data_IF_401777330569
#
_entry.id   IF_401777330569
#
_cell.length_a   1.000
_cell.length_b   1.000
_cell.length_c   1.000
_cell.angle_alpha   90.00
_cell.angle_beta   90.00
_cell.angle_gamma   90.00
#
_symmetry.space_group_name_H-M   'P 1'
#
loop_
_entity.id
_entity.type
_entity.pdbx_description
1 polymer ?
#
# COMPACT_ATOMS: atom_id res chain seq x y z
N UNK A 1 21.19 14.47 9.37
CA UNK A 1 20.88 13.14 8.82
C UNK A 1 19.73 12.79 9.18
N UNK A 2 18.96 12.58 8.26
CA UNK A 2 17.77 11.73 8.60
C UNK A 2 17.66 10.49 9.09
N UNK A 3 17.00 10.02 10.11
CA UNK A 3 17.20 8.75 10.52
C UNK A 3 16.21 7.39 10.20
N UNK A 4 16.64 6.23 10.64
CA UNK A 4 15.06 5.18 10.12
C UNK A 4 14.56 5.41 11.26
N UNK A 5 13.29 4.51 10.93
CA UNK A 5 11.94 4.98 12.08
C UNK A 5 11.53 3.33 11.71
N UNK A 6 10.93 3.14 13.11
CA UNK A 6 10.04 1.90 13.47
C UNK A 6 9.48 2.58 14.48
N UNK A 7 8.12 1.79 15.33
CA UNK A 7 7.40 1.47 15.88
C UNK A 7 7.78 1.42 17.40
N UNK A 8 7.34 1.86 18.58
CA UNK A 8 7.91 1.59 19.77
C UNK A 8 6.45 0.86 20.72
N UNK A 9 5.77 0.27 20.05
CA UNK A 9 5.05 -0.68 20.24
C UNK A 9 4.06 -1.65 19.07
N UNK A 10 3.22 -2.85 20.11
CA UNK A 10 3.06 -3.77 19.06
C UNK A 10 1.01 -3.67 18.81
N UNK A 11 0.56 -2.37 18.22
CA UNK A 11 -0.43 -2.43 17.32
C UNK A 11 -1.04 -3.18 16.76
N UNK A 12 -2.75 -4.03 16.79
CA UNK A 12 -3.14 -4.71 16.20
C UNK A 12 -4.44 -4.36 15.49
N UNK A 13 -5.00 -4.86 14.60
CA UNK A 13 -5.94 -4.67 13.82
C UNK A 13 -6.39 -5.42 13.55
N UNK A 14 -8.22 -6.10 13.18
CA UNK A 14 -8.71 -7.53 12.77
C UNK A 14 -9.67 -6.40 11.57
N UNK A 15 -9.78 -7.20 10.96
CA UNK A 15 -10.97 -6.91 9.66
C UNK A 15 -10.93 -8.09 8.32
N UNK A 16 -11.50 -7.66 7.42
CA UNK A 16 -11.33 -8.56 6.25
C UNK A 16 -10.59 -7.89 4.96
N UNK A 17 -10.77 -9.02 4.34
CA UNK A 17 -9.74 -9.06 2.86
C UNK A 17 -10.65 -8.48 2.03
N UNK A 18 -10.47 -7.32 1.00
CA UNK A 18 -11.30 -6.96 0.04
C UNK A 18 -11.64 -8.02 -1.05
N UNK A 19 -10.91 -8.35 -1.32
CA UNK A 19 -11.19 -9.33 -2.31
C UNK A 19 -11.84 -10.94 -1.81
N UNK A 20 -10.82 -11.28 -0.91
CA UNK A 20 -11.40 -12.66 0.08
C UNK A 20 -12.45 -12.71 0.56
N UNK A 21 -12.92 -11.39 1.05
CA UNK A 21 -13.72 -11.95 2.31
C UNK A 21 -13.42 -12.35 3.74
N UNK A 22 -12.42 -12.95 3.48
CA UNK A 22 -11.69 -13.61 4.97
C UNK A 22 -11.01 -12.06 6.24
N UNK A 23 -11.52 -13.21 7.24
CA UNK A 23 -11.36 -12.58 8.37
C UNK A 23 -9.48 -12.54 9.02
N UNK A 24 -9.14 -11.68 8.85
CA UNK A 24 -7.42 -11.47 8.87
C UNK A 24 -7.05 -10.63 9.87
N UNK A 25 -6.54 -10.89 10.96
CA UNK A 25 -5.67 -10.20 12.09
C UNK A 25 -4.34 -9.79 11.30
N UNK A 26 -3.73 -8.62 11.88
CA UNK A 26 -2.34 -8.05 11.64
C UNK A 26 -1.63 -7.48 12.92
N UNK A 27 -0.50 -7.78 13.13
CA UNK A 27 0.26 -7.18 14.44
C UNK A 27 1.41 -6.79 13.54
N UNK A 28 1.73 -5.30 13.79
CA UNK A 28 2.57 -4.75 13.89
C UNK A 28 3.61 -4.47 14.54
N UNK A 29 4.82 -5.13 13.98
CA UNK A 29 5.88 -5.49 15.02
C UNK A 29 7.03 -4.36 15.16
N UNK A 30 7.97 -4.13 15.41
CA UNK A 30 9.50 -2.93 15.75
C UNK A 30 9.91 -3.65 15.26
N UNK A 31 11.03 -3.45 13.79
CA UNK A 31 12.31 -4.38 13.78
C UNK A 31 13.45 -3.35 13.51
N UNK A 32 14.23 -4.39 14.00
CA UNK A 32 15.84 -3.73 13.39
C UNK A 32 16.01 -2.46 12.78
N UNK A 33 17.29 -2.01 12.97
CA UNK A 33 17.93 -0.89 11.61
C UNK A 33 18.15 -1.79 10.32
N UNK A 34 17.67 -1.70 9.15
CA UNK A 34 17.98 -2.27 7.83
C UNK A 34 17.11 -3.34 7.49
N UNK A 35 16.39 -3.93 8.50
CA UNK A 35 15.08 -4.73 8.14
C UNK A 35 14.45 -4.42 7.10
N UNK A 36 13.70 -3.34 6.66
CA UNK A 36 13.12 -3.07 5.42
C UNK A 36 11.43 -3.52 5.98
N UNK A 37 10.72 -3.57 5.63
CA UNK A 37 8.88 -3.93 5.98
C UNK A 37 9.26 -5.49 5.39
N UNK A 38 8.42 -6.43 6.42
CA UNK A 38 8.34 -7.51 6.27
C UNK A 38 7.55 -8.08 6.77
N UNK A 39 6.71 -8.83 5.66
CA UNK A 39 5.39 -9.32 6.06
C UNK A 39 5.89 -10.40 6.45
N UNK A 40 4.81 -11.12 7.29
CA UNK A 40 5.02 -12.59 8.19
C UNK A 40 3.69 -13.62 8.31
N UNK A 41 3.50 -14.62 7.25
CA UNK A 41 2.59 -15.12 7.14
C UNK A 41 2.46 -16.27 8.87
N UNK A 42 1.89 -15.86 9.47
CA UNK A 42 1.93 -16.45 10.67
C UNK A 42 0.67 -17.98 10.75
N UNK A 43 -0.06 -17.25 9.67
CA UNK A 43 -1.23 -18.67 9.89
C UNK A 43 -0.33 -20.22 9.36
N UNK A 44 0.35 -20.17 8.49
CA UNK A 44 1.19 -21.18 8.14
C UNK A 44 2.16 -22.14 8.68
N UNK A 45 1.61 -23.86 9.19
CA UNK A 45 2.05 -24.06 9.53
C UNK A 45 4.09 -23.95 10.22
N UNK A 46 4.81 -23.39 8.98
CA UNK A 46 5.94 -22.79 9.30
C UNK A 46 5.95 -21.19 9.27
N UNK A 47 6.35 -20.12 9.65
CA UNK A 47 5.76 -19.02 9.03
C UNK A 47 7.12 -18.31 8.00
N UNK A 48 6.38 -17.66 7.15
CA UNK A 48 6.85 -17.36 6.27
C UNK A 48 7.18 -15.95 5.94
N UNK A 49 8.28 -15.55 5.82
CA UNK A 49 8.76 -14.11 5.66
C UNK A 49 8.64 -13.69 4.16
N UNK A 50 7.97 -12.61 3.89
CA UNK A 50 7.99 -11.78 2.34
C UNK A 50 8.05 -10.60 3.05
N UNK A 51 9.64 -10.05 2.10
CA UNK A 51 10.05 -8.78 2.18
C UNK A 51 9.53 -7.96 1.56
N UNK A 52 9.46 -6.23 1.53
CA UNK A 52 8.19 -5.20 0.92
C UNK A 52 9.72 -5.25 -0.67
N UNK A 53 9.81 -5.59 -1.18
CA UNK A 53 10.33 -5.21 -2.62
C UNK A 53 9.68 -5.57 -4.04
N UNK A 54 10.24 -4.52 -4.82
CA UNK A 54 9.60 -4.58 -6.16
C UNK A 54 10.14 -5.77 -6.82
N UNK A 55 10.98 -6.64 -6.53
CA UNK A 55 11.00 -8.01 -6.89
C UNK A 55 10.31 -9.26 -6.44
N UNK A 56 9.86 -8.88 -5.40
CA UNK A 56 8.43 -9.71 -5.06
C UNK A 56 6.90 -9.54 -5.43
N UNK A 57 6.89 -8.52 -6.15
CA UNK A 57 5.75 -8.51 -6.89
C UNK A 57 5.56 -9.26 -7.87
N UNK A 58 4.08 -10.27 -7.68
CA UNK A 58 3.98 -11.31 -8.30
C UNK A 58 2.70 -11.13 -8.94
N UNK A 59 1.64 -10.27 -8.67
CA UNK A 59 0.56 -10.14 -9.18
C UNK A 59 -0.06 -8.28 -8.88
N UNK A 60 -0.27 -7.79 -10.03
CA UNK A 60 -0.49 -6.00 -9.76
C UNK A 60 -1.98 -6.04 -10.41
N UNK A 61 -2.83 -7.17 -10.70
CA UNK A 61 -4.14 -7.05 -11.18
C UNK A 61 -5.18 -7.17 -9.97
N UNK A 62 -5.90 -5.55 -10.20
CA UNK A 62 -6.37 -5.38 -8.98
C UNK A 62 -6.19 -5.06 -7.58
N UNK A 63 -5.03 -5.62 -7.38
CA UNK A 63 -4.40 -5.73 -5.96
C UNK A 63 -2.79 -5.47 -5.71
N UNK A 64 -1.67 -4.98 -5.26
CA UNK A 64 -0.44 -5.33 -5.02
C UNK A 64 -0.47 -6.47 -4.74
N UNK A 65 0.41 -7.74 -5.25
CA UNK A 65 1.02 -8.94 -4.67
C UNK A 65 2.18 -9.34 -4.37
N UNK A 66 2.80 -9.85 -3.25
CA UNK A 66 3.95 -10.03 -2.74
C UNK A 66 3.66 -11.62 -2.84
N UNK A 67 5.19 -12.30 -2.83
CA UNK A 67 4.92 -13.31 -2.76
C UNK A 67 6.77 -13.65 -2.53
N UNK A 68 6.99 -15.01 -1.85
CA UNK A 68 8.11 -15.90 -1.42
C UNK A 68 7.51 -16.96 -1.04
N UNK A 69 8.39 -18.15 -1.82
CA UNK A 69 8.25 -19.45 -1.44
C UNK A 69 7.01 -20.37 -1.30
N UNK A 70 6.07 -19.43 -2.55
CA UNK A 70 4.71 -19.82 -2.73
C UNK A 70 3.59 -19.70 -1.39
N UNK A 71 4.26 -18.92 -0.64
CA UNK A 71 3.40 -17.98 0.46
C UNK A 71 2.93 -16.45 -0.56
N UNK A 72 1.95 -15.97 -0.32
CA UNK A 72 1.55 -15.00 -0.53
C UNK A 72 0.96 -13.83 -0.01
N UNK A 73 0.81 -12.58 -0.27
CA UNK A 73 0.16 -11.70 0.78
C UNK A 73 -0.33 -10.18 -0.51
N UNK A 74 -1.87 -10.18 0.01
CA UNK A 74 -2.68 -9.67 -1.08
C UNK A 74 -2.51 -8.42 -1.02
N UNK A 75 -3.14 -7.45 -1.40
CA UNK A 75 -3.73 -5.77 -1.27
C UNK A 75 -2.85 -4.72 -0.04
N UNK A 76 -1.82 -5.29 -0.50
CA UNK A 76 -0.15 -4.52 0.51
C UNK A 76 -0.24 -3.08 0.27
N UNK A 77 -1.03 -2.17 -0.78
CA UNK A 77 -0.83 -1.19 -1.40
C UNK A 77 -1.56 0.03 -0.12
N UNK A 78 -2.08 -0.19 0.40
CA UNK A 78 -2.95 0.75 1.51
C UNK A 78 -2.24 1.15 2.65
N UNK A 79 -1.51 -0.11 2.97
CA UNK A 79 -0.87 -0.60 4.47
C UNK A 79 0.76 0.30 3.92
N UNK A 80 1.48 -0.29 2.86
CA UNK A 80 2.79 0.52 2.40
C UNK A 80 2.41 2.28 2.66
N UNK A 81 1.21 2.39 1.46
CA UNK A 81 1.17 3.85 1.33
C UNK A 81 1.61 4.64 3.05
N UNK A 82 0.64 4.27 3.97
CA UNK A 82 1.13 4.60 5.69
C UNK A 82 2.14 4.69 5.84
N UNK A 83 2.83 3.40 5.64
CA UNK A 83 4.02 3.07 6.14
C UNK A 83 5.08 4.38 5.46
N UNK A 84 4.87 4.84 4.10
CA UNK A 84 5.53 5.61 3.56
C UNK A 84 5.97 6.93 3.63
N UNK A 85 4.54 7.24 4.01
CA UNK A 85 3.66 8.44 4.35
C UNK A 85 4.13 9.27 5.15
N UNK A 86 4.13 8.09 6.41
CA UNK A 86 4.95 8.45 7.88
C UNK A 86 6.36 8.14 7.93
N UNK A 87 6.78 7.79 6.89
CA UNK A 87 8.48 7.61 6.77
C UNK A 87 9.12 6.44 7.81
N UNK A 88 8.04 4.82 7.68
CA UNK A 88 8.89 3.50 8.72
C UNK A 88 9.55 3.21 7.69
N UNK A 89 10.44 2.82 8.34
CA UNK A 89 11.69 2.03 7.26
C UNK A 89 11.36 0.78 7.75
N UNK A 90 11.43 0.07 9.18
CA UNK A 90 11.51 -1.05 8.97
C UNK A 90 10.32 -1.72 10.48
N UNK A 91 10.00 -2.26 9.90
CA UNK A 91 8.16 -2.84 10.64
C UNK A 91 7.95 -4.45 10.52
N UNK A 92 7.94 -5.54 10.80
CA UNK A 92 7.27 -6.84 10.83
C UNK A 92 6.11 -6.45 10.54
N UNK A 93 5.07 -6.88 9.78
CA UNK A 93 3.49 -7.46 10.10
C UNK A 93 3.51 -8.78 9.95
N UNK A 94 2.91 -9.60 11.22
CA UNK A 94 2.42 -10.88 11.37
C UNK A 94 0.97 -10.58 10.81
N UNK A 95 0.96 -11.31 9.84
CA UNK A 95 -0.49 -11.57 9.44
C UNK A 95 -1.17 -13.18 9.99
N UNK A 96 -2.47 -13.36 9.45
CA UNK A 96 -3.30 -14.22 9.28
C UNK A 96 -3.96 -15.48 8.81
N UNK A 97 -3.47 -14.48 7.41
CA UNK A 97 -4.41 -14.37 6.20
C UNK A 97 -3.47 -14.54 4.87
N UNK A 98 -4.28 -14.49 3.80
CA UNK A 98 -3.35 -13.84 2.50
C UNK A 98 -3.26 -12.87 2.11
N UNK A 99 -4.21 -11.90 2.74
CA UNK A 99 -4.73 -10.86 2.67
C UNK A 99 -4.66 -9.57 3.58
N UNK A 100 -4.24 -8.05 3.04
CA UNK A 100 -4.28 -7.28 4.20
C UNK A 100 -5.32 -6.81 4.12
N UNK A 101 -5.84 -6.79 5.78
CA UNK A 101 -7.54 -6.31 5.97
C UNK A 101 -7.66 -4.91 4.85
N UNK A 102 -8.76 -4.62 4.01
CA UNK A 102 -8.83 -3.81 4.10
C UNK A 102 -9.62 -2.18 4.53
N UNK A 103 -9.78 -2.29 6.08
CA UNK A 103 -10.47 -1.55 6.81
C UNK A 103 -11.57 -0.73 6.26
N UNK A 104 -11.46 0.53 6.54
CA UNK A 104 -11.89 1.68 5.84
C UNK A 104 -11.93 2.25 3.98
N UNK A 105 -11.19 1.11 3.24
CA UNK A 105 -10.63 1.32 1.79
C UNK A 105 -9.62 2.55 1.95
N UNK A 106 -9.21 2.83 3.01
CA UNK A 106 -7.90 4.32 2.99
C UNK A 106 -6.92 3.69 3.31
N UNK A 107 -5.36 4.74 3.25
CA UNK A 107 -4.85 5.10 4.34
C UNK A 107 -4.94 5.05 5.51
N UNK A 108 -6.04 6.00 6.07
CA UNK A 108 -6.26 6.22 7.46
C UNK A 108 -6.36 5.95 8.79
N UNK A 109 -7.09 4.88 8.57
CA UNK A 109 -6.81 3.69 9.23
C UNK A 109 -5.78 3.19 9.92
N UNK A 110 -4.76 2.63 8.49
CA UNK A 110 -3.54 2.38 8.66
C UNK A 110 -2.46 3.67 9.81
N UNK A 111 -2.37 4.57 9.30
CA UNK A 111 -2.06 5.95 9.74
C UNK A 111 -2.15 6.04 11.10
N UNK A 112 -3.42 5.79 11.39
CA UNK A 112 -4.11 5.95 12.61
C UNK A 112 -3.54 5.46 14.05
N UNK A 113 -3.38 3.45 13.04
CA UNK A 113 -3.15 2.70 13.73
C UNK A 113 -1.38 2.81 14.23
N UNK A 114 -0.51 3.19 13.11
CA UNK A 114 0.96 3.80 13.22
C UNK A 114 1.31 4.67 14.22
N UNK A 115 0.56 5.91 13.95
CA UNK A 115 0.76 6.77 14.96
C UNK A 115 0.15 6.52 16.72
N UNK A 116 -0.62 5.48 16.93
CA UNK A 116 -1.55 5.29 18.18
C UNK A 116 -0.13 4.23 18.32
N UNK A 117 0.47 3.24 17.66
CA UNK A 117 2.13 2.96 18.42
C UNK A 117 3.14 3.80 18.72
N UNK A 118 3.03 4.75 18.51
CA UNK A 118 4.28 5.63 18.79
C UNK A 118 5.07 5.12 17.65
N UNK A 119 5.96 6.20 17.03
CA UNK A 119 7.05 6.27 16.01
C UNK A 119 8.50 6.62 16.93
N UNK A 120 9.55 5.61 16.75
CA UNK A 120 10.92 5.88 17.05
C UNK A 120 12.09 6.54 15.77
N UNK A 121 13.19 7.03 16.39
CA UNK A 121 14.04 7.18 15.50
C UNK A 121 14.95 6.27 15.87
N UNK A 122 15.28 5.40 14.91
CA UNK A 122 16.48 5.01 15.07
C UNK A 122 17.74 5.08 14.85
N UNK A 123 18.84 4.45 15.19
CA UNK A 123 20.41 5.24 15.04
C UNK A 123 21.30 4.67 13.85
N UNK A 124 20.49 4.96 13.06
CA UNK A 124 20.91 4.87 11.40
C UNK A 124 20.64 5.67 10.70
N UNK A 125 21.32 5.88 9.32
CA UNK A 125 21.16 6.65 8.98
C UNK A 125 19.53 6.07 7.54
N UNK A 126 18.60 6.95 7.26
CA UNK A 126 17.69 6.45 6.06
C UNK A 126 17.80 5.88 5.04
N UNK A 127 17.81 5.10 4.07
CA UNK A 127 18.51 5.01 2.60
C UNK A 127 17.38 5.93 1.92
N UNK A 128 17.61 6.33 0.81
CA UNK A 128 16.90 6.98 -0.39
C UNK A 128 17.16 6.23 -1.58
N UNK A 129 16.33 5.88 -2.55
CA UNK A 129 16.68 5.78 -4.09
C UNK A 129 16.83 7.40 -4.62
N UNK A 130 17.66 7.12 -5.40
CA UNK A 130 17.42 8.59 -6.02
C UNK A 130 17.58 8.21 -7.80
N UNK A 131 16.66 8.87 -8.41
CA UNK A 131 16.73 8.70 -9.50
C UNK A 131 17.77 9.57 -10.76
N UNK A 132 18.46 8.97 -10.93
CA UNK A 132 20.01 10.04 -11.82
C UNK A 132 19.64 9.94 -13.51
N UNK A 133 18.57 9.32 -13.91
CA UNK A 133 18.17 9.60 -15.28
C UNK A 133 16.50 9.71 -15.18
N UNK A 134 16.29 9.52 -16.35
CA UNK A 134 14.79 9.53 -16.49
C UNK A 134 14.80 7.93 -16.45
N UNK A 135 13.77 7.48 -16.45
CA UNK A 135 13.22 6.10 -16.77
C UNK A 135 11.58 5.46 -16.98
N UNK A 136 11.35 5.18 -18.19
CA UNK A 136 9.98 4.98 -18.23
C UNK A 136 9.15 4.15 -18.81
N UNK A 137 8.97 3.36 -18.46
CA UNK A 137 8.27 1.92 -18.82
C UNK A 137 6.16 2.12 -19.64
N UNK A 138 6.30 1.80 -20.58
CA UNK A 138 4.61 2.16 -21.32
C UNK A 138 4.41 0.29 -21.58
N UNK A 139 2.88 0.19 -21.24
CA UNK A 139 2.56 -0.59 -21.51
C UNK A 139 0.69 -0.44 -22.52
N UNK A 140 0.55 -1.42 -23.37
CA UNK A 140 -0.70 -1.10 -24.56
C UNK A 140 -0.08 -0.21 -25.51
N UNK A 141 -1.17 -0.16 -26.29
CA UNK A 141 -1.41 0.62 -27.67
C UNK A 141 -2.37 1.62 -27.91
N UNK A 142 -2.23 3.06 -28.50
CA UNK A 142 -3.08 3.60 -28.91
C UNK A 142 -3.81 4.63 -27.29
N UNK A 143 -5.04 4.31 -27.47
CA UNK A 143 -5.89 4.87 -26.25
C UNK A 143 -5.81 4.16 -25.00
N UNK A 144 -5.50 2.92 -25.36
CA UNK A 144 -5.34 1.87 -24.03
C UNK A 144 -3.50 1.70 -23.33
N UNK A 145 -3.41 2.38 -23.70
CA UNK A 145 -1.94 2.51 -23.54
C UNK A 145 -1.81 3.60 -21.90
N UNK A 146 -0.61 2.84 -21.24
CA UNK A 146 -0.66 2.99 -19.70
C UNK A 146 0.88 3.23 -19.91
N UNK A 147 1.88 4.28 -18.80
CA UNK A 147 2.78 4.19 -18.97
C UNK A 147 2.97 4.62 -17.00
N UNK A 148 4.52 4.86 -16.94
CA UNK A 148 4.64 4.83 -15.55
C UNK A 148 6.57 5.64 -15.74
N UNK A 149 6.54 6.47 -15.30
CA UNK A 149 7.84 7.33 -15.50
C UNK A 149 8.45 8.04 -14.44
N UNK A 150 9.76 7.80 -13.96
CA UNK A 150 10.31 8.59 -12.89
C UNK A 150 11.60 9.43 -13.52
N UNK A 151 11.13 10.89 -12.84
CA UNK A 151 12.15 11.75 -13.27
C UNK A 151 13.05 12.19 -11.97
N UNK A 152 14.34 12.84 -12.43
CA UNK A 152 14.77 13.38 -11.53
C UNK A 152 14.66 14.74 -10.90
N UNK A 153 14.58 14.48 -9.66
CA UNK A 153 13.84 15.63 -8.94
C UNK A 153 14.95 15.91 -7.34
N UNK A 154 14.68 16.44 -7.09
CA UNK A 154 15.20 17.02 -5.39
C UNK A 154 14.24 17.04 -4.41
N UNK A 155 13.79 16.02 -4.08
CA UNK A 155 12.89 15.92 -3.20
C UNK A 155 11.75 14.65 -3.41
N UNK A 156 10.63 14.67 -3.06
CA UNK A 156 9.48 13.79 -3.90
C UNK A 156 8.13 14.19 -4.12
N UNK A 157 8.11 14.19 -5.29
CA UNK A 157 6.97 14.67 -5.99
C UNK A 157 5.94 13.65 -6.90
N UNK A 158 5.09 13.53 -6.88
CA UNK A 158 3.71 12.25 -7.44
C UNK A 158 3.10 13.11 -8.30
N UNK A 159 2.64 12.71 -9.69
CA UNK A 159 1.85 13.38 -10.35
C UNK A 159 0.93 11.81 -11.17
N UNK A 160 0.16 11.98 -11.05
CA UNK A 160 -0.94 10.53 -11.15
C UNK A 160 -2.25 10.85 -11.62
N UNK A 161 -2.67 10.33 -13.09
CA UNK A 161 -3.53 10.82 -13.99
C UNK A 161 -4.52 9.33 -14.05
N UNK A 162 -5.87 9.58 -13.97
CA UNK A 162 -6.71 8.42 -14.55
C UNK A 162 -7.53 8.78 -15.65
N UNK A 163 -7.85 7.81 -16.44
CA UNK A 163 -9.15 8.26 -17.67
C UNK A 163 -10.12 6.91 -17.31
N UNK A 164 -11.58 7.67 -16.26
CA UNK A 164 -12.71 6.90 -16.53
C UNK A 164 -13.86 7.27 -17.57
N UNK A 165 -13.97 6.47 -17.88
CA UNK A 165 -15.59 7.16 -18.81
C UNK A 165 -16.39 6.91 -18.13
N UNK A 166 -16.75 7.83 -17.14
CA UNK A 166 -17.76 7.48 -16.06
C UNK A 166 -18.39 8.70 -15.45
N UNK A 167 -19.91 9.30 -15.45
CA UNK A 167 -20.04 11.03 -14.91
C UNK A 167 -19.83 11.22 -13.93
N UNK A 168 -19.94 9.95 -13.02
CA UNK A 168 -19.35 10.26 -11.47
C UNK A 168 -17.70 10.93 -11.20
N UNK A 169 -17.12 10.52 -12.45
CA UNK A 169 -15.58 10.94 -12.64
C UNK A 169 -15.55 12.49 -13.27
N UNK A 170 -15.93 11.76 -14.34
CA UNK A 170 -15.87 12.98 -14.89
C UNK A 170 -16.20 14.32 -14.91
N UNK A 171 -17.17 14.74 -13.71
CA UNK A 171 -17.40 15.60 -12.80
C UNK A 171 -16.35 16.08 -12.15
N UNK A 172 -15.17 15.76 -11.96
CA UNK A 172 -13.71 15.30 -10.99
C UNK A 172 -12.43 15.31 -11.81
N UNK A 173 -11.46 16.21 -11.14
CA UNK A 173 -10.55 16.29 -11.98
C UNK A 173 -10.15 15.07 -11.82
N UNK A 174 -9.50 14.53 -13.06
CA UNK A 174 -8.74 13.14 -13.14
C UNK A 174 -7.35 13.30 -13.35
N UNK A 175 -6.77 14.09 -12.68
CA UNK A 175 -5.37 14.35 -12.58
C UNK A 175 -4.86 15.06 -11.20
N UNK A 176 -3.73 14.31 -10.26
CA UNK A 176 -3.59 15.32 -9.04
C UNK A 176 -1.97 15.12 -9.09
N UNK A 177 -1.73 16.32 -8.24
CA UNK A 177 -0.06 16.16 -8.07
C UNK A 177 -0.05 16.96 -6.96
N UNK A 178 0.88 16.02 -6.28
CA UNK A 178 1.25 16.36 -4.30
C UNK A 178 3.05 16.24 -4.52
N UNK A 179 3.46 17.87 -4.56
CA UNK A 179 4.71 17.76 -3.82
C UNK A 179 4.71 17.73 -2.46
N UNK A 180 5.88 16.75 -1.51
CA UNK A 180 5.50 16.50 -0.52
C UNK A 180 6.48 17.48 0.39
N UNK A 181 7.26 18.28 0.07
CA UNK A 181 7.68 19.21 0.42
C UNK A 181 6.30 20.21 1.31
N UNK A 182 5.10 20.39 0.51
CA UNK A 182 3.96 21.28 1.04
C UNK A 182 2.98 20.46 0.98
N UNK A 183 2.80 19.02 0.72
CA UNK A 183 1.72 18.72 1.24
C UNK A 183 1.80 17.37 2.23
N UNK A 184 0.81 17.75 3.08
CA UNK A 184 0.81 16.88 4.36
C UNK A 184 0.28 15.30 4.02
N UNK A 185 0.67 14.25 3.64
CA UNK A 185 0.38 12.95 3.61
C UNK A 185 -1.06 12.70 4.06
N UNK A 186 -1.31 12.27 5.22
CA UNK A 186 -2.28 12.05 6.39
C UNK A 186 -3.08 12.82 5.97
N UNK A 187 -2.96 14.27 5.69
CA UNK A 187 -4.25 15.52 5.60
C UNK A 187 -4.50 15.17 3.90
N UNK A 188 -3.71 15.32 3.28
CA UNK A 188 -4.01 15.87 1.65
C UNK A 188 -4.04 14.07 1.31
N UNK A 189 -3.83 13.25 1.33
CA UNK A 189 -3.32 11.90 0.63
C UNK A 189 -4.03 10.51 1.57
N UNK A 190 -4.08 10.35 2.91
CA UNK A 190 -4.14 9.60 3.20
C UNK A 190 -5.36 9.32 3.63
N UNK A 191 -6.27 9.81 3.26
CA UNK A 191 -8.09 9.73 3.41
C UNK A 191 -8.58 9.02 2.01
N UNK A 192 -8.32 8.98 1.21
CA UNK A 192 -8.05 8.69 -0.05
C UNK A 192 -8.81 7.64 -0.34
N UNK A 193 -9.76 6.62 -0.55
CA UNK A 193 -10.38 5.59 -0.50
C UNK A 193 -10.40 5.23 -1.74
N UNK A 194 -10.17 3.78 -1.76
CA UNK A 194 -10.53 2.55 -3.09
C UNK A 194 -12.03 3.18 -3.74
N UNK A 195 -12.18 3.03 -4.56
CA UNK A 195 -13.87 2.76 -5.13
C UNK A 195 -13.50 1.86 -6.60
N UNK A 196 -15.03 1.50 -6.67
CA UNK A 196 -15.51 0.32 -7.51
C UNK A 196 -16.50 0.91 -7.86
N UNK A 197 -16.92 0.57 -9.18
CA UNK A 197 -18.30 0.88 -10.37
C UNK A 197 -19.30 -0.38 -9.41
N UNK A 198 -20.48 -0.12 -9.18
CA UNK A 198 -21.24 -1.03 -8.83
C UNK A 198 -21.53 -2.36 -9.62
N UNK A 199 -21.88 -2.48 -11.12
CA UNK A 199 -21.52 -3.36 -12.29
C UNK A 199 -20.04 -3.90 -12.33
N UNK A 200 -19.23 -3.27 -11.74
CA UNK A 200 -17.92 -4.14 -11.61
C UNK A 200 -17.37 -5.08 -10.77
N UNK A 201 -17.95 -4.42 -9.30
CA UNK A 201 -18.32 -4.97 -8.21
C UNK A 201 -19.16 -6.14 -8.43
N UNK A 202 -20.41 -6.23 -9.09
CA UNK A 202 -21.09 -7.46 -9.05
C UNK A 202 -20.32 -8.29 -10.14
N UNK A 203 -19.59 -8.08 -10.73
CA UNK A 203 -18.89 -9.11 -11.77
C UNK A 203 -17.61 -9.67 -11.26
N UNK A 204 -17.14 -8.93 -10.05
CA UNK A 204 -15.84 -9.23 -9.02
C UNK A 204 -16.59 -10.31 -8.45
N UNK A 205 -17.79 -9.96 -7.80
CA UNK A 205 -18.73 -10.63 -6.77
C UNK A 205 -18.92 -12.25 -7.08
N UNK A 206 -19.47 -12.30 -8.51
CA UNK A 206 -19.95 -13.45 -9.52
C UNK A 206 -18.29 -14.09 -9.97
N UNK A 207 -16.91 -13.78 -10.00
CA UNK A 207 -15.76 -14.17 -10.12
C UNK A 207 -15.72 -14.68 -8.52
N UNK A 208 -16.19 -14.49 -7.21
CA UNK A 208 -15.36 -14.86 -6.23
C UNK A 208 -14.43 -13.52 -5.83
N UNK A 209 -14.21 -12.57 -6.12
CA UNK A 209 -13.64 -11.52 -5.67
C UNK A 209 -14.70 -10.35 -4.81
N UNK A 210 -13.76 -9.20 -4.71
CA UNK A 210 -14.07 -7.96 -3.59
C UNK A 210 -15.66 -8.54 -3.00
N UNK A 211 -15.18 -9.88 -2.04
CA UNK A 211 -16.58 -10.79 -1.37
C UNK A 211 -16.55 -9.92 0.31
N UNK A 212 -15.49 -8.85 0.47
CA UNK A 212 -15.46 -8.19 2.03
C UNK A 212 -15.76 -6.82 1.24
N UNK A 213 -15.65 -6.40 0.23
CA UNK A 213 -16.28 -4.82 -0.25
C UNK A 213 -17.94 -4.73 0.23
N UNK A 214 -17.66 -3.17 0.67
CA UNK A 214 -18.67 -2.94 0.76
C UNK A 214 -18.94 -1.30 0.96
N UNK A 215 -20.28 -0.61 1.33
CA UNK A 215 -20.19 0.68 2.27
C UNK A 215 -19.12 1.50 2.79
N UNK A 216 -18.55 0.84 3.21
CA UNK A 216 -17.86 1.10 4.74
C UNK A 216 -16.14 1.63 4.15
N UNK A 217 -15.76 0.43 2.81
CA UNK A 217 -14.53 0.15 3.08
C UNK A 217 -14.21 1.02 1.18
#
# INVERSE_FOLDING_TARGET
MLQQRTLTSLPRAVGVGLHSGQRVEITLRPAQVDTGIVFRRVDLPQPVDIPMSALAVSDTRLASTLSNGGAKVHTVEHLMSACAGLGIDNLYVDITAEEVPILDGSAASFVFLLQSAGIELQNAPKRFIRVIVPIEVREGEGANQKWARLDPYHGYKLSFEIDFDHPAVDSTGQRVEFDMSVHNYSRDIARARTFGFTKDVEMMRANGLALGGGLDN
#
